data_IF_050860529211
#
_entry.id   IF_050860529211
#
_cell.length_a   1.000
_cell.length_b   1.000
_cell.length_c   1.000
_cell.angle_alpha   90.00
_cell.angle_beta   90.00
_cell.angle_gamma   90.00
#
_symmetry.space_group_name_H-M   'P 1'
#
loop_
_entity.id
_entity.type
_entity.pdbx_description
1 polymer ?
#
# COMPACT_ATOMS: atom_id res chain seq x y z
N UNK A 1 -5.61 35.97 -61.20
CA UNK A 1 -4.22 35.62 -60.12
C UNK A 1 -5.28 35.48 -58.88
N UNK A 2 -6.01 34.58 -58.46
CA UNK A 2 -6.63 34.11 -57.11
C UNK A 2 -5.95 33.05 -56.40
N UNK A 3 -5.27 32.87 -55.70
CA UNK A 3 -4.33 32.14 -54.50
C UNK A 3 -5.49 31.69 -53.40
N UNK A 4 -6.22 30.48 -53.64
CA UNK A 4 -7.10 29.86 -52.66
C UNK A 4 -5.64 29.15 -51.68
N UNK A 5 -5.74 29.71 -50.56
CA UNK A 5 -4.86 29.19 -49.21
C UNK A 5 -6.14 27.93 -48.67
N UNK A 6 -6.18 26.55 -48.83
CA UNK A 6 -6.12 25.55 -48.31
C UNK A 6 -5.40 25.30 -47.13
N UNK A 7 -6.15 26.15 -45.96
CA UNK A 7 -5.78 25.34 -44.26
C UNK A 7 -6.18 24.12 -44.19
N UNK A 8 -5.38 23.15 -44.28
CA UNK A 8 -5.97 22.12 -43.52
C UNK A 8 -5.52 21.83 -42.18
N UNK A 9 -6.49 21.71 -41.20
CA UNK A 9 -6.21 21.97 -40.06
C UNK A 9 -6.28 20.72 -39.27
N UNK A 10 -5.23 20.53 -39.01
CA UNK A 10 -4.75 19.09 -37.58
C UNK A 10 -4.98 19.02 -36.48
N UNK A 11 -6.40 18.51 -36.68
CA UNK A 11 -7.23 18.03 -35.43
C UNK A 11 -6.11 17.05 -34.72
N UNK A 12 -5.74 17.58 -33.32
CA UNK A 12 -5.20 16.89 -32.75
C UNK A 12 -6.37 15.89 -31.83
N UNK A 13 -6.67 14.84 -32.24
CA UNK A 13 -6.99 14.08 -31.24
C UNK A 13 -6.38 13.62 -29.83
N UNK A 14 -6.53 14.62 -28.95
CA UNK A 14 -6.14 14.00 -27.62
C UNK A 14 -6.86 12.87 -27.42
N UNK A 15 -6.49 11.55 -27.33
CA UNK A 15 -7.13 10.45 -26.83
C UNK A 15 -6.68 10.38 -25.58
N UNK A 16 -7.72 10.40 -24.90
CA UNK A 16 -8.07 10.41 -23.60
C UNK A 16 -7.89 9.11 -23.31
N UNK A 17 -6.93 8.53 -22.84
CA UNK A 17 -6.71 7.14 -22.31
C UNK A 17 -7.93 6.66 -21.24
N UNK A 18 -8.72 6.05 -21.54
CA UNK A 18 -10.36 6.21 -20.51
C UNK A 18 -9.76 4.45 -20.44
N UNK A 19 -9.75 4.17 -18.96
CA UNK A 19 -9.86 2.63 -18.67
C UNK A 19 -10.29 1.82 -19.70
N UNK A 20 -10.13 0.68 -19.90
CA UNK A 20 -11.01 -0.18 -20.70
C UNK A 20 -12.18 -0.76 -20.03
N UNK A 21 -11.67 -1.34 -18.92
CA UNK A 21 -12.29 -2.01 -18.05
C UNK A 21 -12.92 -1.40 -16.48
N UNK A 22 -13.69 -0.66 -16.53
CA UNK A 22 -14.18 0.01 -15.47
C UNK A 22 -14.55 -0.78 -14.23
N UNK A 23 -14.38 -1.86 -14.27
CA UNK A 23 -14.64 -3.37 -13.02
C UNK A 23 -13.11 -3.71 -12.84
N UNK A 24 -12.02 -3.42 -13.67
CA UNK A 24 -10.76 -3.47 -13.12
C UNK A 24 -10.21 -2.70 -12.22
N UNK A 25 -9.85 -2.63 -10.84
CA UNK A 25 -9.95 -1.75 -9.81
C UNK A 25 -8.42 -1.92 -9.19
N UNK A 26 -7.29 -0.62 -9.34
CA UNK A 26 -5.94 -0.77 -9.85
C UNK A 26 -6.04 -0.13 -8.89
N UNK A 27 -4.46 -0.61 -7.52
CA UNK A 27 -3.80 -0.07 -6.71
C UNK A 27 -2.78 0.15 -6.88
N UNK A 28 -1.94 1.13 -6.12
CA UNK A 28 -0.35 0.82 -6.35
C UNK A 28 -0.16 1.10 -4.54
N UNK A 29 1.19 0.17 -4.83
CA UNK A 29 1.83 0.02 -3.21
C UNK A 29 3.16 0.44 -3.52
N UNK A 30 3.57 1.08 -2.31
CA UNK A 30 4.37 1.63 -2.17
C UNK A 30 5.04 1.70 -0.93
N UNK A 31 6.57 1.87 -0.25
CA UNK A 31 7.02 1.61 0.86
C UNK A 31 7.93 1.14 1.18
N UNK A 32 8.89 0.95 2.16
CA UNK A 32 9.92 0.09 2.67
C UNK A 32 9.63 -1.38 3.46
N UNK A 33 10.30 -2.43 4.21
CA UNK A 33 10.47 -3.45 4.26
C UNK A 33 9.07 -4.07 4.34
N UNK A 34 8.55 -3.24 5.26
CA UNK A 34 7.15 -3.74 5.71
C UNK A 34 5.92 -4.13 4.97
N UNK A 35 6.15 -2.78 3.72
CA UNK A 35 5.44 -2.73 2.70
C UNK A 35 6.20 -4.01 1.82
N UNK A 36 7.42 -4.17 1.38
CA UNK A 36 8.25 -5.05 0.42
C UNK A 36 7.92 -6.75 0.90
N UNK A 37 7.57 -6.89 2.39
CA UNK A 37 7.10 -8.03 3.02
C UNK A 37 8.38 -8.45 3.60
N UNK A 38 8.26 -9.08 4.80
CA UNK A 38 9.73 -9.26 5.54
C UNK A 38 9.38 -10.81 5.84
N UNK A 39 8.28 -10.67 6.12
CA UNK A 39 8.13 -12.49 6.68
C UNK A 39 7.73 -13.06 5.51
N UNK A 40 8.48 -15.04 6.11
CA UNK A 40 8.02 -15.26 4.99
C UNK A 40 6.68 -16.28 4.85
N UNK A 41 6.45 -16.31 4.17
CA UNK A 41 4.18 -16.93 3.87
C UNK A 41 4.50 -17.87 3.76
N UNK A 42 2.83 -18.51 4.90
CA UNK A 42 2.93 -19.72 5.11
C UNK A 42 1.79 -20.58 4.01
N UNK A 43 1.90 -21.75 3.84
CA UNK A 43 0.83 -22.43 3.24
C UNK A 43 -0.35 -22.11 2.83
N UNK A 44 -1.36 -21.65 3.33
CA UNK A 44 -2.75 -20.59 3.96
C UNK A 44 -2.58 -19.42 3.08
N UNK A 45 -0.82 -18.94 2.82
CA UNK A 45 -1.24 -17.64 2.26
C UNK A 45 -0.82 -17.93 0.43
N UNK A 46 -0.82 -18.96 -0.31
CA UNK A 46 -0.90 -19.45 -0.84
C UNK A 46 -1.56 -20.24 -1.76
N UNK A 47 -2.79 -20.96 -1.19
CA UNK A 47 -4.19 -21.20 -1.53
C UNK A 47 -5.02 -20.53 -1.61
N UNK A 48 -6.48 -20.69 -2.51
CA UNK A 48 -7.73 -20.31 -2.78
C UNK A 48 -7.45 -19.13 -3.23
N UNK A 49 -5.95 -18.96 -3.84
CA UNK A 49 -5.72 -17.65 -4.75
C UNK A 49 -7.14 -17.39 -6.01
N UNK A 50 -7.95 -16.23 -5.81
CA UNK A 50 -8.58 -16.22 -6.71
C UNK A 50 -8.17 -15.53 -7.97
N UNK A 51 -8.63 -15.89 -9.58
CA UNK A 51 -8.16 -15.35 -10.92
C UNK A 51 -8.80 -13.84 -10.97
N UNK A 52 -9.33 -13.59 -10.20
CA UNK A 52 -10.02 -11.94 -9.99
C UNK A 52 -8.64 -11.54 -9.05
N UNK A 53 -7.71 -11.76 -8.45
CA UNK A 53 -6.99 -10.97 -7.58
C UNK A 53 -5.79 -11.03 -8.66
N UNK A 54 -4.79 -9.97 -9.38
CA UNK A 54 -3.76 -9.97 -10.24
C UNK A 54 -2.50 -9.16 -9.69
N UNK A 55 -1.69 -9.69 -9.92
CA UNK A 55 -0.39 -8.81 -9.78
C UNK A 55 0.23 -8.22 -10.84
N UNK A 56 0.95 -7.23 -11.19
CA UNK A 56 1.45 -6.96 -12.56
C UNK A 56 3.12 -7.00 -11.88
N UNK A 57 3.45 -7.93 -12.59
CA UNK A 57 4.88 -7.92 -12.06
C UNK A 57 5.77 -6.33 -12.22
N UNK A 58 6.87 -5.79 -10.82
CA UNK A 58 7.30 -4.51 -10.92
C UNK A 58 8.78 -5.37 -11.73
N UNK A 59 9.19 -6.27 -11.75
CA UNK A 59 10.56 -6.74 -12.18
C UNK A 59 10.42 -8.26 -12.90
N UNK A 60 11.48 -8.58 -13.35
CA UNK A 60 11.30 -9.72 -14.45
C UNK A 60 11.82 -10.65 -13.00
N UNK A 61 10.91 -11.96 -12.58
CA UNK A 61 11.11 -12.85 -12.24
C UNK A 61 11.05 -14.44 -12.58
N UNK A 62 11.89 -14.83 -13.33
CA UNK A 62 12.12 -15.81 -13.92
C UNK A 62 11.88 -17.19 -13.70
N UNK A 63 12.06 -17.33 -12.14
CA UNK A 63 11.89 -18.13 -11.32
C UNK A 63 10.17 -18.17 -10.89
N UNK A 64 9.44 -17.33 -11.60
CA UNK A 64 8.45 -17.80 -11.24
C UNK A 64 7.33 -17.03 -12.26
N UNK A 65 8.28 -17.29 -13.32
CA UNK A 65 7.75 -17.76 -14.50
C UNK A 65 6.96 -15.62 -14.75
N UNK A 66 7.50 -15.06 -14.39
CA UNK A 66 6.96 -13.94 -14.08
C UNK A 66 7.90 -12.41 -15.09
N UNK A 67 7.30 -12.19 -16.32
CA UNK A 67 7.97 -10.92 -16.87
C UNK A 67 7.54 -9.44 -16.64
N UNK A 68 8.49 -8.29 -16.15
CA UNK A 68 7.92 -6.85 -16.18
C UNK A 68 6.85 -6.96 -17.12
N UNK A 69 5.80 -5.82 -16.18
CA UNK A 69 4.80 -5.39 -16.86
C UNK A 69 3.45 -6.24 -17.64
N UNK A 70 3.36 -7.46 -16.76
CA UNK A 70 2.64 -8.44 -17.14
C UNK A 70 1.56 -8.92 -15.80
N UNK A 71 0.19 -8.83 -16.20
CA UNK A 71 -0.43 -9.39 -14.81
C UNK A 71 -0.48 -10.78 -14.88
N UNK A 72 -0.22 -10.79 -13.45
CA UNK A 72 -0.60 -12.72 -12.71
C UNK A 72 -1.34 -12.75 -11.83
N UNK A 73 -2.17 -13.87 -11.48
CA UNK A 73 -2.63 -14.47 -10.57
C UNK A 73 -1.78 -13.75 -9.23
N UNK A 74 -2.40 -13.48 -7.97
CA UNK A 74 -1.34 -12.53 -7.34
C UNK A 74 -1.34 -13.84 -6.18
N UNK A 75 -0.53 -14.23 -6.06
CA UNK A 75 0.01 -15.15 -4.95
C UNK A 75 1.89 -14.85 -4.58
N UNK A 76 2.05 -15.00 -3.10
CA UNK A 76 3.11 -14.45 -2.88
C UNK A 76 4.43 -14.87 -3.31
N UNK A 77 5.33 -13.99 -3.53
CA UNK A 77 5.91 -13.23 -3.49
C UNK A 77 4.73 -12.19 -4.18
N UNK A 78 4.32 -10.98 -4.01
CA UNK A 78 3.91 -9.79 -4.69
C UNK A 78 4.86 -8.32 -5.16
N UNK A 79 5.70 -8.10 -4.12
CA UNK A 79 7.22 -7.23 -4.36
C UNK A 79 7.75 -7.34 -5.22
N UNK A 80 8.63 -8.30 -5.12
CA UNK A 80 9.85 -8.83 -5.96
C UNK A 80 10.26 -10.65 -5.87
N UNK A 81 10.96 -10.87 -6.56
CA UNK A 81 11.39 -12.63 -6.71
C UNK A 81 11.34 -13.19 -5.55
N UNK A 82 12.07 -12.44 -4.50
CA UNK A 82 12.26 -13.35 -3.29
C UNK A 82 12.04 -12.67 -2.16
N UNK A 83 11.02 -11.85 -1.82
CA UNK A 83 10.73 -11.09 -1.05
C UNK A 83 9.37 -11.74 0.09
N UNK A 84 8.54 -11.47 1.23
CA UNK A 84 7.72 -12.16 2.08
C UNK A 84 6.62 -11.68 1.81
N UNK A 85 5.90 -11.99 2.59
CA UNK A 85 4.08 -11.67 2.63
C UNK A 85 3.99 -10.34 2.91
N UNK A 86 3.21 -9.76 2.28
CA UNK A 86 2.28 -7.92 2.70
C UNK A 86 1.62 -7.86 3.39
N UNK A 87 1.23 -6.81 3.02
CA UNK A 87 0.04 -6.54 3.28
C UNK A 87 -0.70 -5.89 2.32
N UNK A 88 -0.63 -5.82 0.92
CA UNK A 88 -1.26 -6.26 -0.46
C UNK A 88 -1.83 -7.28 -0.43
N UNK A 89 -1.43 -8.65 -0.01
CA UNK A 89 -1.58 -9.74 0.24
C UNK A 89 -3.02 -10.22 0.39
N UNK A 90 -3.56 -9.72 1.84
CA UNK A 90 -4.64 -9.41 2.35
C UNK A 90 -5.58 -8.69 2.29
N UNK A 91 -4.95 -7.34 1.62
CA UNK A 91 -5.70 -5.95 1.24
C UNK A 91 -6.11 -6.27 0.20
N UNK A 92 -5.62 -7.27 -1.21
CA UNK A 92 -6.71 -7.48 -1.72
C UNK A 92 -7.38 -8.85 -1.76
N UNK A 93 -6.99 -9.60 -0.97
CA UNK A 93 -7.91 -11.13 -0.75
C UNK A 93 -8.87 -10.32 0.17
N UNK A 94 -9.45 -9.80 0.77
CA UNK A 94 -10.23 -8.91 1.85
C UNK A 94 -11.09 -8.20 0.68
N UNK A 95 -10.70 -7.25 -0.61
CA UNK A 95 -11.31 -6.73 -1.41
C UNK A 95 -12.25 -7.36 -2.53
N UNK A 96 -11.53 -8.22 -2.90
CA UNK A 96 -12.14 -9.61 -3.51
C UNK A 96 -13.48 -10.38 -3.35
N UNK A 97 -13.14 -10.90 -1.85
CA UNK A 97 -14.39 -11.32 -1.28
C UNK A 97 -15.59 -10.83 -0.81
N UNK A 98 -15.51 -9.12 -1.29
CA UNK A 98 -16.63 -8.75 -0.46
C UNK A 98 -16.84 -7.77 -2.04
N UNK A 99 -16.19 -7.26 -2.93
CA UNK A 99 -16.61 -6.62 -3.73
C UNK A 99 -17.47 -7.43 -4.96
N UNK A 100 -18.39 -7.20 -5.81
CA UNK A 100 -19.31 -8.13 -6.57
C UNK A 100 -18.54 -8.72 -7.99
N UNK A 101 -18.40 -10.38 -8.23
CA UNK A 101 -17.90 -10.77 -9.10
C UNK A 101 -17.42 -10.59 -9.75
N UNK A 102 -17.99 -9.20 -10.74
CA UNK A 102 -17.30 -8.98 -12.11
C UNK A 102 -16.15 -8.23 -12.02
N UNK A 103 -16.16 -7.61 -10.48
CA UNK A 103 -14.71 -6.56 -9.90
C UNK A 103 -13.61 -7.59 -10.15
N UNK A 104 -12.38 -7.13 -10.75
CA UNK A 104 -11.39 -7.92 -10.63
C UNK A 104 -10.52 -6.36 -9.47
N UNK A 105 -9.44 -7.23 -9.26
CA UNK A 105 -8.62 -6.46 -8.08
C UNK A 105 -7.11 -6.73 -8.63
N UNK A 106 -6.22 -5.68 -8.85
CA UNK A 106 -5.24 -5.58 -9.52
C UNK A 106 -3.87 -4.20 -8.97
N UNK A 107 -2.85 -5.40 -8.34
CA UNK A 107 -2.18 -4.31 -7.35
C UNK A 107 -0.60 -4.40 -8.11
N UNK A 108 0.18 -3.10 -7.98
CA UNK A 108 1.24 -2.64 -8.90
C UNK A 108 2.19 -2.26 -7.27
N UNK A 109 3.63 -2.87 -7.43
CA UNK A 109 4.15 -3.11 -6.45
C UNK A 109 5.66 -2.90 -6.15
N UNK A 110 6.16 -1.58 -5.71
CA UNK A 110 7.47 -0.68 -5.61
C UNK A 110 7.70 -0.11 -4.36
N UNK A 111 8.53 -1.41 -3.54
CA UNK A 111 8.93 -1.33 -2.26
C UNK A 111 10.19 -1.72 -1.96
N UNK A 112 11.22 -1.45 -1.38
CA UNK A 112 12.59 -1.42 -1.01
C UNK A 112 12.67 -1.46 0.38
N UNK A 113 13.27 -2.43 1.08
CA UNK A 113 13.68 -2.06 2.88
C UNK A 113 14.77 -1.80 3.08
N UNK A 114 14.74 -0.95 4.00
CA UNK A 114 15.04 0.16 5.33
C UNK A 114 15.21 1.61 4.23
N UNK A 115 14.62 1.72 3.09
CA UNK A 115 14.82 2.95 2.26
C UNK A 115 13.74 4.22 3.72
N UNK A 116 14.11 5.50 3.10
CA UNK A 116 13.35 6.54 3.51
C UNK A 116 12.31 6.90 2.15
N UNK A 117 11.48 7.93 3.22
CA UNK A 117 10.60 8.40 2.00
C UNK A 117 11.18 9.11 0.56
N UNK A 118 12.31 9.77 1.01
CA UNK A 118 13.40 10.46 -0.27
C UNK A 118 13.27 9.47 -1.46
N UNK A 119 13.63 8.19 -1.13
CA UNK A 119 14.00 7.41 -2.07
C UNK A 119 12.62 7.52 -3.23
N UNK A 120 11.47 8.05 -2.99
CA UNK A 120 10.58 8.19 -3.93
C UNK A 120 10.10 9.96 -4.31
N UNK A 121 11.06 10.38 -3.67
CA UNK A 121 11.06 12.00 -4.35
C UNK A 121 12.38 12.17 -5.85
N UNK A 122 11.67 12.78 -6.86
CA UNK A 122 12.68 12.68 -7.92
C UNK A 122 13.55 13.68 -7.75
N UNK A 123 13.53 14.69 -6.77
CA UNK A 123 14.63 15.86 -6.70
C UNK A 123 15.47 15.03 -6.23
N UNK A 124 15.22 14.12 -5.27
CA UNK A 124 15.88 13.82 -4.12
C UNK A 124 16.86 12.47 -4.36
N UNK A 125 16.34 11.28 -4.78
CA UNK A 125 16.61 9.61 -4.82
C UNK A 125 17.94 9.58 -5.07
N UNK A 126 18.38 10.53 -6.02
CA UNK A 126 19.82 10.08 -6.55
C UNK A 126 20.69 10.49 -5.73
N UNK A 127 20.82 11.28 -4.96
CA UNK A 127 21.83 11.64 -3.96
C UNK A 127 21.51 11.07 -2.88
N UNK A 128 20.48 10.58 -2.62
CA UNK A 128 19.93 9.40 -1.35
C UNK A 128 20.23 8.00 -1.30
N UNK A 129 20.52 7.66 -3.10
CA UNK A 129 20.76 6.29 -3.47
C UNK A 129 22.52 6.81 -3.48
N UNK A 130 23.25 7.39 -4.14
CA UNK A 130 24.23 7.52 -3.52
C UNK A 130 25.11 7.36 -2.61
N UNK A 131 24.46 7.67 -1.42
CA UNK A 131 24.78 8.29 0.00
C UNK A 131 24.68 6.74 0.37
N UNK A 132 23.60 5.87 0.25
CA UNK A 132 23.22 4.63 0.68
C UNK A 132 23.68 3.38 0.55
N UNK A 133 23.87 2.59 1.80
CA UNK A 133 24.48 1.41 1.54
C UNK A 133 24.50 0.45 0.33
N UNK A 134 25.14 -0.22 -0.01
CA UNK A 134 25.71 -1.15 -1.56
C UNK A 134 24.44 -1.91 -1.74
N UNK A 135 24.03 -2.48 -0.12
CA UNK A 135 22.51 -3.80 -0.17
C UNK A 135 20.74 -2.55 -0.84
N UNK A 136 20.93 -1.67 -0.41
CA UNK A 136 20.20 -0.75 -0.79
C UNK A 136 20.42 -0.22 -2.49
N UNK A 137 21.63 0.04 -2.93
CA UNK A 137 21.88 0.67 -4.51
C UNK A 137 21.28 -0.53 -5.15
N UNK A 138 21.54 -1.83 -4.64
CA UNK A 138 21.74 -2.83 -5.78
C UNK A 138 19.92 -3.24 -5.29
N UNK A 139 19.38 -3.09 -4.83
CA UNK A 139 17.79 -3.37 -4.80
C UNK A 139 17.08 -2.21 -5.38
N UNK A 140 17.51 -0.98 -5.67
CA UNK A 140 17.11 -0.05 -6.21
C UNK A 140 17.53 -0.20 -7.81
N UNK A 141 18.58 -0.69 -8.32
CA UNK A 141 18.79 -1.50 -9.50
C UNK A 141 18.23 -2.14 -10.41
N UNK A 142 17.22 -2.88 -9.34
CA UNK A 142 16.29 -3.76 -9.84
C UNK A 142 15.11 -3.26 -10.22
N UNK A 143 14.68 -1.77 -10.15
CA UNK A 143 14.16 -1.16 -10.64
C UNK A 143 14.63 0.31 -11.41
N UNK A 144 15.40 -0.55 -12.08
CA UNK A 144 16.65 0.64 -13.27
C UNK A 144 17.05 1.83 -12.75
N UNK A 145 17.19 1.94 -11.38
CA UNK A 145 17.72 3.17 -10.43
C UNK A 145 17.06 4.02 -10.02
N UNK A 146 15.27 4.03 -10.10
CA UNK A 146 14.57 4.91 -9.40
C UNK A 146 13.52 4.29 -9.75
N UNK A 147 12.84 3.51 -8.44
CA UNK A 147 11.65 3.16 -8.13
C UNK A 147 10.63 4.09 -7.85
N UNK A 148 10.58 5.40 -8.43
CA UNK A 148 9.32 6.30 -8.25
C UNK A 148 9.06 6.43 -9.99
N UNK A 149 9.83 6.24 -10.74
CA UNK A 149 9.58 6.38 -12.10
C UNK A 149 9.32 4.71 -12.86
N UNK A 150 9.73 3.40 -11.79
CA UNK A 150 9.01 2.47 -11.96
C UNK A 150 7.57 1.78 -12.08
N UNK A 151 7.05 2.58 -10.78
CA UNK A 151 5.51 2.67 -10.36
C UNK A 151 4.90 3.30 -11.21
N UNK A 152 5.88 4.49 -11.72
CA UNK A 152 4.46 5.29 -12.90
C UNK A 152 4.25 5.12 -13.90
N UNK A 153 5.87 4.30 -14.73
CA UNK A 153 5.43 3.89 -15.61
C UNK A 153 4.75 2.53 -15.96
N UNK A 154 4.67 1.66 -14.78
CA UNK A 154 3.55 0.48 -14.55
C UNK A 154 2.31 0.47 -14.42
N UNK A 155 1.98 1.99 -13.63
CA UNK A 155 0.52 2.64 -13.18
C UNK A 155 0.33 3.16 -14.94
N UNK A 156 0.73 3.65 -15.44
CA UNK A 156 0.34 4.44 -17.25
C UNK A 156 -0.06 3.04 -17.72
N UNK A 157 0.79 1.53 -17.72
CA UNK A 157 0.58 0.75 -18.65
C UNK A 157 -1.16 -0.06 -17.65
N UNK A 158 -1.09 0.31 -16.63
CA UNK A 158 -2.17 -0.43 -16.32
C UNK A 158 -3.47 0.14 -16.38
N UNK A 159 -3.12 1.80 -16.09
CA UNK A 159 -4.72 2.43 -16.61
C UNK A 159 -5.13 2.23 -18.02
N UNK A 160 -4.41 1.53 -19.26
CA UNK A 160 -4.89 0.74 -20.47
C UNK A 160 -5.90 -0.16 -19.88
N UNK A 161 -5.85 -0.60 -19.08
CA UNK A 161 -6.55 -1.86 -18.57
C UNK A 161 -8.01 -1.78 -17.43
N UNK A 162 -7.57 -1.31 -16.50
CA UNK A 162 -8.56 -0.70 -15.33
C UNK A 162 -8.31 0.66 -14.92
N UNK A 163 -9.11 0.98 -13.74
CA UNK A 163 -9.00 2.23 -13.32
C UNK A 163 -8.39 2.11 -11.83
N UNK A 164 -7.64 2.95 -11.43
CA UNK A 164 -6.31 3.37 -10.31
C UNK A 164 -7.32 4.25 -9.16
N UNK A 165 -7.81 3.35 -8.31
CA UNK A 165 -9.00 3.55 -6.73
C UNK A 165 -8.34 3.73 -6.02
N UNK A 166 -6.53 3.94 -5.61
CA UNK A 166 -6.19 4.30 -4.22
C UNK A 166 -4.78 3.71 -4.56
N UNK A 167 -3.85 4.48 -3.56
CA UNK A 167 -2.27 4.05 -3.19
C UNK A 167 -2.52 3.41 -1.87
N UNK A 168 -1.79 2.64 -1.72
CA UNK A 168 -1.04 1.98 -0.15
C UNK A 168 0.56 2.17 -0.04
N UNK A 169 0.51 2.97 1.12
CA UNK A 169 2.15 3.47 1.50
C UNK A 169 2.10 2.84 3.33
N UNK A 170 2.94 2.17 2.85
CA UNK A 170 3.76 1.72 3.99
C UNK A 170 4.88 1.66 4.71
N UNK A 171 5.33 2.75 5.55
CA UNK A 171 6.69 3.14 5.54
C UNK A 171 6.86 4.50 7.13
N UNK A 172 7.73 4.49 7.27
CA UNK A 172 8.39 5.61 8.09
C UNK A 172 9.51 5.06 9.23
N UNK A 173 9.57 3.79 9.24
CA UNK A 173 10.38 2.94 10.48
C UNK A 173 12.07 3.94 10.03
N UNK A 174 12.16 4.12 8.73
CA UNK A 174 13.58 4.93 8.33
C UNK A 174 13.51 6.58 8.70
N UNK A 175 12.19 6.66 9.08
CA UNK A 175 11.81 8.85 9.03
C UNK A 175 11.61 8.76 10.32
N UNK A 176 11.97 7.21 11.57
CA UNK A 176 11.35 7.44 12.73
C UNK A 176 11.59 9.00 13.39
N UNK A 177 10.43 9.62 13.93
CA UNK A 177 11.08 11.03 14.84
C UNK A 177 10.98 12.11 13.59
N UNK A 178 11.05 12.36 12.13
CA UNK A 178 11.00 13.30 11.13
C UNK A 178 9.74 13.69 11.16
N UNK A 179 9.36 15.06 11.99
CA UNK A 179 8.39 15.65 11.68
C UNK A 179 7.62 16.59 10.68
N UNK A 180 8.20 16.28 9.61
CA UNK A 180 8.45 16.85 8.10
C UNK A 180 7.57 15.70 7.00
N UNK A 181 7.67 14.20 7.46
CA UNK A 181 7.15 13.51 7.16
C UNK A 181 5.96 13.12 6.10
N UNK A 182 4.84 13.87 6.95
CA UNK A 182 3.61 13.92 5.93
C UNK A 182 3.90 15.13 4.83
N UNK A 183 4.91 16.14 5.12
CA UNK A 183 5.09 16.94 3.71
C UNK A 183 5.37 15.86 2.92
N UNK A 184 6.56 15.27 3.08
CA UNK A 184 7.32 14.33 2.21
C UNK A 184 6.57 13.45 1.58
N UNK A 185 5.72 12.55 2.08
CA UNK A 185 4.61 11.99 1.69
C UNK A 185 3.77 12.54 0.82
N UNK A 186 2.92 13.79 1.19
CA UNK A 186 2.44 14.77 0.30
C UNK A 186 2.60 14.94 -0.74
N UNK A 187 4.28 15.01 -0.97
CA UNK A 187 5.21 15.93 -2.30
C UNK A 187 4.93 14.44 -3.05
N UNK A 188 5.36 13.25 -2.75
CA UNK A 188 5.39 12.01 -3.62
C UNK A 188 3.78 11.73 -3.91
N UNK A 189 2.62 11.73 -3.50
CA UNK A 189 1.55 11.66 -3.72
C UNK A 189 1.00 12.80 -4.59
N UNK A 190 0.95 13.39 -4.05
CA UNK A 190 1.04 14.91 -5.27
C UNK A 190 1.09 14.35 -6.87
N UNK A 191 2.82 14.27 -6.91
CA UNK A 191 3.28 13.90 -8.02
C UNK A 191 2.90 12.78 -8.60
N UNK A 192 1.96 11.38 -7.89
CA UNK A 192 1.88 10.33 -8.69
C UNK A 192 -0.10 10.95 -9.16
N UNK A 193 -0.40 11.29 -8.15
CA UNK A 193 -1.81 12.01 -8.90
C UNK A 193 -1.47 12.94 -9.72
N UNK A 194 -0.56 13.71 -10.00
CA UNK A 194 0.01 14.78 -11.24
C UNK A 194 1.12 13.32 -12.64
N UNK A 195 1.30 13.01 -12.42
CA UNK A 195 2.25 11.78 -13.36
C UNK A 195 0.79 11.07 -14.29
N UNK A 196 0.07 10.28 -13.71
CA UNK A 196 -0.98 9.71 -13.65
C UNK A 196 -2.45 10.15 -14.10
N UNK A 197 -2.50 11.91 -13.96
CA UNK A 197 -3.77 12.27 -14.44
C UNK A 197 -4.68 11.71 -13.39
N UNK A 198 -4.88 11.88 -12.63
CA UNK A 198 -5.56 11.10 -11.36
C UNK A 198 -6.38 12.38 -10.43
N UNK A 199 -6.98 11.96 -9.66
CA UNK A 199 -7.91 13.35 -8.54
C UNK A 199 -8.01 12.49 -7.25
N UNK A 200 -7.07 13.19 -6.26
CA UNK A 200 -7.29 12.95 -4.90
C UNK A 200 -8.54 12.30 -4.39
N UNK A 201 -9.41 13.12 -4.20
CA UNK A 201 -11.07 12.83 -4.19
C UNK A 201 -11.21 11.26 -4.56
N UNK A 202 -10.92 10.39 -5.80
CA UNK A 202 -11.42 9.72 -6.53
C UNK A 202 -10.26 8.25 -6.38
N UNK A 203 -8.66 8.36 -5.36
CA UNK A 203 -7.85 7.69 -5.29
C UNK A 203 -6.92 8.16 -4.22
N UNK A 204 -7.67 7.74 -3.01
CA UNK A 204 -7.16 8.03 -1.70
C UNK A 204 -6.02 6.77 -1.10
N UNK A 205 -5.12 8.08 -0.16
CA UNK A 205 -4.02 6.93 0.24
C UNK A 205 -4.26 6.17 1.52
N UNK A 206 -4.10 5.12 1.31
CA UNK A 206 -4.14 4.57 2.93
C UNK A 206 -2.61 4.70 3.52
N UNK A 207 -2.49 5.03 4.33
CA UNK A 207 -0.81 4.65 4.81
C UNK A 207 -0.98 4.11 6.35
N UNK A 208 0.13 3.12 6.59
CA UNK A 208 0.16 2.05 7.70
C UNK A 208 0.81 2.49 8.53
N UNK A 209 0.23 2.83 9.84
CA UNK A 209 0.86 2.62 11.19
C UNK A 209 2.45 1.58 11.29
N UNK A 210 3.57 1.96 11.60
CA UNK A 210 4.83 0.87 11.93
C UNK A 210 4.58 0.35 13.04
N UNK A 211 4.92 -1.23 13.64
CA UNK A 211 5.00 -1.61 14.79
C UNK A 211 4.57 -1.01 16.02
N UNK A 212 3.49 -1.26 15.96
CA UNK A 212 2.61 -0.17 17.20
C UNK A 212 3.41 -0.91 18.70
N UNK A 213 3.03 0.18 19.69
CA UNK A 213 3.71 0.21 20.95
C UNK A 213 3.41 -1.04 21.98
N UNK A 214 2.36 -1.45 21.58
CA UNK A 214 1.78 -2.66 22.45
C UNK A 214 1.99 -3.75 22.10
N UNK A 215 2.70 -3.59 20.64
CA UNK A 215 3.13 -4.46 20.31
C UNK A 215 4.93 -4.63 20.28
N UNK A 216 5.62 -3.58 21.61
CA UNK A 216 7.16 -3.39 21.61
C UNK A 216 7.54 -3.73 20.48
N UNK A 217 7.08 -1.79 19.40
CA UNK A 217 7.52 -1.98 18.34
C UNK A 217 8.48 -0.97 18.45
N UNK A 218 9.93 -0.88 18.13
CA UNK A 218 11.22 0.12 17.88
C UNK A 218 11.03 1.59 17.49
N UNK A 219 10.13 1.62 16.38
CA UNK A 219 9.74 2.77 15.65
C UNK A 219 8.50 3.36 16.22
N UNK A 220 7.53 2.47 17.21
CA UNK A 220 5.45 2.76 17.49
C UNK A 220 6.25 4.61 17.53
N UNK A 221 6.79 5.34 18.29
CA UNK A 221 6.91 6.95 18.20
C UNK A 221 6.77 7.57 17.17
N UNK A 222 6.73 6.87 15.40
CA UNK A 222 6.64 7.30 14.75
C UNK A 222 4.90 7.54 14.20
N UNK A 223 4.41 6.26 14.94
CA UNK A 223 2.85 6.45 14.60
C UNK A 223 2.13 8.01 14.85
N UNK A 224 2.60 8.86 16.21
CA UNK A 224 1.84 9.78 16.71
C UNK A 224 2.46 10.42 14.72
N UNK A 225 3.68 10.86 14.46
CA UNK A 225 3.31 11.52 13.19
C UNK A 225 2.74 10.98 12.09
N UNK A 226 2.51 9.67 12.05
CA UNK A 226 1.64 9.44 10.57
C UNK A 226 0.32 9.69 11.13
N UNK A 227 -0.37 9.68 12.50
CA UNK A 227 -1.20 10.33 13.13
C UNK A 227 -2.30 11.68 11.90
N UNK A 228 -0.54 12.63 12.15
CA UNK A 228 -1.02 14.01 11.59
C UNK A 228 -1.21 13.68 10.17
N UNK A 229 -1.03 12.56 9.51
CA UNK A 229 -1.12 12.87 7.77
C UNK A 229 -2.34 13.37 6.93
N UNK A 230 -3.61 12.64 7.69
CA UNK A 230 -4.64 13.33 7.38
C UNK A 230 -4.81 15.04 7.34
N UNK A 231 -4.37 15.56 8.28
CA UNK A 231 -4.08 17.01 8.52
C UNK A 231 -3.44 17.35 7.43
N UNK A 232 -2.39 16.97 6.88
CA UNK A 232 -2.02 17.62 5.53
C UNK A 232 -2.79 17.41 4.54
N UNK A 233 -2.83 15.91 4.20
CA UNK A 233 -3.38 15.43 3.38
C UNK A 233 -5.17 14.53 3.15
N UNK A 234 -6.03 15.85 2.72
CA UNK A 234 -7.19 15.43 3.51
C UNK A 234 -7.82 14.23 3.08
N UNK A 235 -6.98 13.58 2.02
CA UNK A 235 -7.59 12.43 1.10
C UNK A 235 -6.64 10.93 1.84
N UNK A 236 -5.88 11.22 2.73
CA UNK A 236 -5.18 10.44 3.11
C UNK A 236 -6.03 9.46 4.67
N UNK A 237 -5.93 8.45 4.75
CA UNK A 237 -6.61 7.40 5.88
C UNK A 237 -5.16 6.75 6.78
N UNK A 238 -5.03 6.91 8.10
CA UNK A 238 -4.00 6.09 8.86
C UNK A 238 -4.86 4.92 8.95
N UNK A 239 -4.31 3.45 8.56
CA UNK A 239 -4.51 2.51 8.81
C UNK A 239 -3.77 1.51 10.35
N UNK A 240 -4.43 1.69 11.08
CA UNK A 240 -3.82 0.97 12.85
C UNK A 240 -3.12 -0.12 12.52
N UNK A 241 -2.26 -0.28 13.30
CA UNK A 241 -0.98 -1.47 13.45
C UNK A 241 -1.80 -2.18 14.63
N UNK A 242 -2.44 -1.57 15.99
CA UNK A 242 -2.63 -2.16 16.95
C UNK A 242 -3.13 -3.25 17.08
N UNK A 243 -1.77 -4.17 17.74
CA UNK A 243 -2.52 -5.54 17.90
C UNK A 243 -1.77 -6.66 17.18
N UNK A 244 -1.40 -6.05 15.91
CA UNK A 244 -0.49 -6.90 14.66
C UNK A 244 0.41 -7.52 15.21
N UNK A 245 0.60 -8.75 15.59
CA UNK A 245 1.95 -9.29 16.14
C UNK A 245 3.34 -8.82 15.27
N UNK A 246 3.83 -8.25 16.06
CA UNK A 246 5.39 -8.17 16.02
C UNK A 246 6.08 -9.18 15.70
N UNK A 247 7.44 -9.49 14.42
CA UNK A 247 8.53 -10.42 14.80
C UNK A 247 9.35 -10.18 16.18
N UNK A 248 10.06 -10.72 16.23
CA UNK A 248 11.48 -11.11 17.34
C UNK A 248 11.92 -9.75 17.56
N UNK A 249 12.25 -8.86 15.88
CA UNK A 249 13.03 -7.70 16.14
C UNK A 249 12.21 -6.72 16.50
N UNK A 250 11.38 -6.85 16.40
CA UNK A 250 10.32 -5.47 17.10
C UNK A 250 10.01 -4.61 15.72
N UNK A 251 10.51 -4.62 15.08
CA UNK A 251 10.39 -4.22 13.19
C UNK A 251 9.72 -4.87 12.89
N UNK A 252 9.24 -5.53 12.55
CA UNK A 252 8.51 -6.22 11.40
C UNK A 252 7.58 -6.91 11.91
N UNK A 253 6.31 -6.77 11.25
CA UNK A 253 4.98 -7.86 11.24
C UNK A 253 5.40 -9.57 11.39
N UNK A 254 4.96 -10.45 11.80
CA UNK A 254 5.10 -11.69 11.83
C UNK A 254 3.60 -11.84 10.54
N UNK A 255 3.94 -12.95 9.36
CA UNK A 255 2.54 -13.69 8.88
C UNK A 255 1.65 -13.00 9.52
N UNK A 256 1.24 -13.38 10.34
CA UNK A 256 -0.33 -13.25 11.09
C UNK A 256 -0.35 -11.61 11.24
N UNK A 257 0.56 -10.96 11.55
CA UNK A 257 0.78 -9.46 11.23
C UNK A 257 0.37 -8.44 10.30
N UNK A 258 0.80 -9.10 9.47
CA UNK A 258 0.82 -8.88 7.62
C UNK A 258 -1.22 -9.06 7.41
N UNK A 259 -1.45 -10.27 7.63
CA UNK A 259 -2.69 -10.30 7.58
C UNK A 259 -3.82 -9.58 8.14
N UNK A 260 -3.27 -9.70 9.34
CA UNK A 260 -4.52 -8.37 10.08
C UNK A 260 -4.09 -6.78 9.65
N UNK A 261 -2.86 -6.64 8.99
CA UNK A 261 -2.67 -5.10 8.80
C UNK A 261 -3.20 -4.96 7.05
N UNK A 262 -3.06 -6.22 6.46
CA UNK A 262 -3.77 -6.06 5.18
C UNK A 262 -4.80 -5.82 5.40
N UNK A 263 -5.67 -6.99 5.76
CA UNK A 263 -7.30 -7.21 6.02
C UNK A 263 -8.08 -5.24 6.51
N UNK A 264 -7.15 -5.10 7.14
CA UNK A 264 -7.64 -3.65 8.07
C UNK A 264 -7.51 -2.55 6.79
N UNK A 265 -6.19 -2.45 5.93
CA UNK A 265 -6.50 -2.00 4.51
C UNK A 265 -7.08 -1.97 4.10
N UNK A 266 -8.09 -3.36 3.46
CA UNK A 266 -8.91 -3.72 2.65
C UNK A 266 -10.37 -3.44 3.04
N UNK A 267 -10.65 -3.77 4.02
CA UNK A 267 -11.72 -3.02 5.37
C UNK A 267 -11.97 -1.75 4.81
N UNK A 268 -10.81 -0.36 5.41
CA UNK A 268 -10.91 0.96 5.01
C UNK A 268 -11.52 1.24 3.72
N UNK A 269 -10.45 0.69 2.70
CA UNK A 269 -11.05 0.93 0.92
C UNK A 269 -12.40 0.55 0.71
N UNK A 270 -12.73 -0.47 1.31
CA UNK A 270 -14.21 -0.82 1.08
C UNK A 270 -15.46 -0.01 1.35
N UNK A 271 -15.18 0.46 2.71
CA UNK A 271 -15.99 2.03 3.39
C UNK A 271 -15.44 2.85 2.61
N UNK A 272 -14.87 3.26 1.91
CA UNK A 272 -14.40 4.32 1.05
C UNK A 272 -15.14 4.20 -0.17
N UNK A 273 -15.35 2.74 -0.92
CA UNK A 273 -15.68 2.80 -1.86
C UNK A 273 -17.28 2.31 -1.58
N UNK A 274 -17.88 2.87 -0.27
CA UNK A 274 -19.62 2.81 -0.15
C UNK A 274 -19.81 1.70 -0.22
N UNK A 275 -19.04 0.71 0.67
CA UNK A 275 -19.49 -0.79 0.79
C UNK A 275 -19.42 -1.17 2.68
N UNK A 276 -20.92 -1.56 2.24
CA UNK A 276 -21.35 -2.16 4.02
C UNK A 276 -20.23 -2.84 4.71
N UNK A 277 -19.69 -2.52 5.59
CA UNK A 277 -18.99 -3.78 6.54
C UNK A 277 -19.66 -4.94 6.67
N UNK A 278 -18.67 -6.35 5.93
CA UNK A 278 -18.91 -7.11 6.40
C UNK A 278 -19.61 -7.80 7.37
N UNK A 279 -20.43 -8.31 6.75
CA UNK A 279 -21.48 -9.18 8.18
C UNK A 279 -20.66 -9.80 9.21
N UNK A 280 -20.76 -9.78 10.00
CA UNK A 280 -19.87 -10.63 11.28
C UNK A 280 -19.63 -12.11 11.62
N UNK A 281 -19.47 -12.22 10.46
CA UNK A 281 -19.93 -14.10 10.25
C UNK A 281 -18.37 -14.57 9.91
N UNK A 282 -16.88 -13.75 9.82
CA UNK A 282 -16.02 -14.09 9.24
C UNK A 282 -14.57 -13.51 9.96
N UNK A 283 -15.21 -12.84 11.01
CA UNK A 283 -13.67 -12.56 12.03
C UNK A 283 -13.00 -13.14 12.93
N UNK A 284 -12.24 -14.06 12.90
CA UNK A 284 -12.00 -14.69 14.23
C UNK A 284 -11.49 -13.57 15.21
N UNK A 285 -12.35 -13.89 16.87
CA UNK A 285 -12.77 -12.89 17.69
C UNK A 285 -10.96 -12.61 17.80
N UNK A 286 -11.00 -10.74 17.91
CA UNK A 286 -10.17 -10.65 18.49
C UNK A 286 -10.25 -10.48 20.15
N UNK A 287 -9.64 -10.57 20.86
CA UNK A 287 -9.59 -10.79 22.54
C UNK A 287 -10.66 -8.98 22.74
N UNK A 288 -11.58 -9.19 23.52
CA UNK A 288 -12.20 -8.07 24.23
C UNK A 288 -11.60 -7.70 25.31
N UNK A 289 -11.53 -6.14 25.02
CA UNK A 289 -10.87 -5.35 25.70
C UNK A 289 -12.03 -4.88 27.16
N UNK A 290 -10.87 -5.51 28.31
CA UNK A 290 -11.86 -5.19 29.43
C UNK A 290 -12.86 -3.60 29.43
N UNK A 291 -13.84 -3.73 29.88
CA UNK A 291 -14.64 -2.85 30.27
C UNK A 291 -14.83 -2.81 31.55
N UNK A 292 -13.82 -1.26 31.73
CA UNK A 292 -14.04 -0.69 33.11
C UNK A 292 -15.34 0.03 33.59
N UNK A 293 -16.20 -0.72 34.50
CA UNK A 293 -17.37 -0.30 34.97
C UNK A 293 -17.28 -0.24 36.76
N UNK A 294 -16.88 1.04 37.15
CA UNK A 294 -17.05 1.01 38.93
C UNK A 294 -19.16 0.40 39.10
N UNK A 295 -18.51 -0.35 40.34
CA UNK A 295 -19.20 0.70 42.15
C UNK A 295 -19.74 -1.04 42.40
N UNK A 296 -19.26 -1.26 43.60
CA UNK A 296 -19.90 -2.14 44.45
C UNK A 296 -19.43 -1.12 46.20
N UNK A 297 -20.64 -0.20 46.80
CA UNK A 297 -20.25 -0.06 47.77
C UNK A 297 -19.65 -0.84 49.01
N UNK A 298 -19.07 -0.34 50.00
CA UNK A 298 -18.37 -0.70 51.42
C UNK A 298 -19.76 -1.61 52.03
N UNK A 299 -19.23 -2.76 52.85
CA UNK A 299 -19.98 -2.93 54.34
C UNK A 299 -18.52 -3.35 55.17
N UNK A 300 -18.19 -2.04 56.52
CA UNK A 300 -17.51 -2.28 57.60
C UNK A 300 -18.24 -3.78 57.95
N UNK A 301 -16.79 -4.66 58.35
CA UNK A 301 -17.23 -5.68 59.48
C UNK A 301 -15.91 -5.76 60.20
N UNK A 302 -15.90 -4.90 61.86
CA UNK A 302 -14.89 -5.28 63.28
C UNK A 302 -14.90 -6.78 63.17
N UNK A 303 -13.47 -7.12 63.12
CA UNK A 303 -13.24 -7.83 64.70
C UNK A 303 -11.68 -8.59 64.26
N UNK A 304 -11.15 -8.34 65.87
CA UNK A 304 -9.62 -9.37 66.30
C UNK A 304 -8.28 -9.39 65.24
#
# INVERSE_FOLDING_TARGET
MRKILLFLGLMLTVLSASARDKNFYIYLCFGQSNMEGNARFEPQDTCNASDRFLVMSAVDCPDLGREKGKWYRAVPPLCRCYTGLTPADYFGRTLIKNLPEKVRVGIIHVAIGGCRIELFDEDKYQDYVASSPDWLQNMVKEYDGNPYARLVELAKLAQKDGVIKGILLHQGESNTGDPEWPNKVKLVYERLLSDLNLKAKNVPLLAGETVNADQHGKCASMNAIIDTLPRTIPTAHVISSAGCPAAKDSLHFTAQGYRMLGTRYGMKMLELLGKSKPTDKTIPNSASSPQTGNTYTATKTEKE
#
